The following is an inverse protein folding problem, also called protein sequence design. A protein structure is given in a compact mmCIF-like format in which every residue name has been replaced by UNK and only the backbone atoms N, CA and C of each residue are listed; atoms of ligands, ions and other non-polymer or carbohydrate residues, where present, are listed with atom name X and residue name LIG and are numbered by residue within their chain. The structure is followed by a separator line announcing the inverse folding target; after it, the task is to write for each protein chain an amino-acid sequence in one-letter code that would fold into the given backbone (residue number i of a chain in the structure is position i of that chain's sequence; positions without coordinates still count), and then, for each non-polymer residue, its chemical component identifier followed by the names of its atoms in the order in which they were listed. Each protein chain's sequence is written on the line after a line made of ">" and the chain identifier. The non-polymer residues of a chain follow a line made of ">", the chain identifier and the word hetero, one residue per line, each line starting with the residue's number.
data_IF_803103470975
#
_entry.id   IF_803103470975
#
_cell.length_a   1.000
_cell.length_b   1.000
_cell.length_c   1.000
_cell.angle_alpha   90.00
_cell.angle_beta   90.00
_cell.angle_gamma   90.00
#
_symmetry.space_group_name_H-M   'P 1'
#
loop_
_entity.id
_entity.type
_entity.pdbx_description
1 polymer ?
#
# COMPACT_ATOMS: atom_id res chain seq x y z
N UNK A 1 4.82 2.23 83.28
CA UNK A 1 4.30 3.33 82.38
C UNK A 1 5.64 3.52 81.76
N UNK A 2 5.72 3.13 80.96
CA UNK A 2 7.11 3.54 79.39
C UNK A 2 6.47 4.42 78.88
N UNK A 3 6.46 5.49 79.15
CA UNK A 3 6.23 6.74 77.91
C UNK A 3 6.84 6.11 76.44
N UNK A 4 6.47 6.14 75.26
CA UNK A 4 6.96 6.25 73.95
C UNK A 4 7.21 7.91 73.14
N UNK A 5 8.47 8.13 72.97
CA UNK A 5 8.87 8.83 72.64
C UNK A 5 8.01 9.26 71.38
N UNK A 6 7.48 10.98 71.66
CA UNK A 6 6.93 11.85 70.86
C UNK A 6 8.05 11.59 69.41
N UNK A 7 7.17 11.55 67.93
CA UNK A 7 8.06 12.03 66.83
C UNK A 7 7.40 13.19 66.85
N UNK A 8 8.60 14.13 65.81
CA UNK A 8 7.90 15.35 65.24
C UNK A 8 6.93 14.59 64.06
N UNK A 9 5.84 15.73 63.80
CA UNK A 9 5.33 15.52 62.82
C UNK A 9 6.34 15.97 61.03
N UNK A 10 6.17 15.02 60.34
CA UNK A 10 7.14 14.96 59.31
C UNK A 10 6.35 16.26 58.69
N UNK A 11 7.43 17.07 57.88
CA UNK A 11 7.31 18.53 57.12
C UNK A 11 6.65 18.40 55.87
N UNK A 12 5.77 18.90 55.39
CA UNK A 12 5.16 18.79 54.17
C UNK A 12 5.88 18.77 53.15
N UNK A 13 7.12 19.04 53.34
CA UNK A 13 8.37 19.14 52.16
C UNK A 13 8.71 17.42 52.15
N UNK A 14 8.73 17.26 53.13
CA UNK A 14 8.84 15.70 53.15
C UNK A 14 7.85 14.81 52.34
N UNK A 15 6.42 15.00 52.57
CA UNK A 15 5.52 14.57 52.26
C UNK A 15 5.59 14.67 50.97
N UNK A 16 5.67 15.10 50.32
CA UNK A 16 5.92 15.95 48.59
C UNK A 16 7.21 14.49 47.94
N UNK A 17 8.16 15.19 48.58
CA UNK A 17 9.21 14.46 48.12
C UNK A 17 9.55 12.55 47.81
N UNK A 18 8.45 12.32 49.34
CA UNK A 18 8.08 10.77 49.31
C UNK A 18 6.93 10.46 48.35
N UNK A 19 6.13 11.13 48.12
CA UNK A 19 5.27 11.14 47.28
C UNK A 19 5.42 11.11 45.57
N UNK A 20 6.33 12.10 45.23
CA UNK A 20 7.04 12.11 44.12
C UNK A 20 7.95 10.16 44.25
N UNK A 21 8.72 10.22 44.68
CA UNK A 21 9.74 8.82 44.41
C UNK A 21 8.44 7.85 44.43
N UNK A 22 7.60 7.96 45.05
CA UNK A 22 6.81 6.64 44.97
C UNK A 22 6.23 6.81 43.47
N UNK A 23 5.61 8.05 43.07
CA UNK A 23 4.69 7.73 41.61
C UNK A 23 6.10 7.84 41.23
N UNK A 24 7.13 8.01 41.03
CA UNK A 24 8.00 8.00 39.68
C UNK A 24 8.51 6.49 39.78
N UNK A 25 8.97 5.74 40.81
CA UNK A 25 9.24 3.91 41.06
C UNK A 25 8.18 3.33 40.51
N UNK A 26 6.78 3.67 40.82
CA UNK A 26 5.80 2.58 40.49
C UNK A 26 5.61 2.67 38.98
N UNK A 27 5.31 4.40 38.40
CA UNK A 27 5.08 4.29 37.24
C UNK A 27 6.69 3.98 36.23
N UNK A 28 8.03 3.81 36.42
CA UNK A 28 8.87 2.86 36.37
C UNK A 28 9.00 1.88 35.98
N UNK A 29 8.06 1.04 36.95
CA UNK A 29 7.99 -0.50 36.81
C UNK A 29 6.85 -0.83 36.37
N UNK A 30 5.69 0.10 36.15
CA UNK A 30 4.91 -0.63 35.35
C UNK A 30 5.05 -0.28 33.63
N UNK A 31 6.06 0.80 33.51
CA UNK A 31 6.20 1.00 31.83
C UNK A 31 7.73 0.29 31.91
N UNK A 32 8.23 -0.74 32.46
CA UNK A 32 8.92 -2.07 32.15
C UNK A 32 8.42 -3.24 32.00
N UNK A 33 7.51 -3.46 32.94
CA UNK A 33 6.15 -4.55 32.95
C UNK A 33 5.58 -4.77 31.60
N UNK A 34 5.24 -3.33 30.84
CA UNK A 34 4.29 -3.18 29.73
C UNK A 34 6.00 -3.86 28.46
N UNK A 35 6.75 -3.34 28.61
CA UNK A 35 7.98 -3.60 27.55
C UNK A 35 8.53 -5.25 27.51
N UNK A 36 7.91 -5.67 28.84
CA UNK A 36 8.28 -7.04 28.88
C UNK A 36 7.30 -7.99 28.36
N UNK A 37 6.05 -7.77 28.07
CA UNK A 37 4.74 -8.22 27.34
C UNK A 37 4.00 -8.85 28.69
N UNK A 38 4.01 -8.49 29.68
CA UNK A 38 3.73 -9.48 30.74
C UNK A 38 1.72 -9.02 30.72
N UNK A 39 1.35 -8.02 30.29
CA UNK A 39 0.34 -7.45 30.23
C UNK A 39 -0.77 -8.36 29.07
N UNK A 40 0.42 -8.42 27.61
CA UNK A 40 -0.25 -8.97 26.55
C UNK A 40 -1.30 -9.96 27.11
N UNK A 41 -2.88 -10.45 26.48
CA UNK A 41 -3.66 -11.41 26.99
C UNK A 41 -2.89 -12.28 26.18
N UNK A 42 -2.80 -13.51 26.91
CA UNK A 42 -2.63 -14.70 26.33
C UNK A 42 -4.27 -15.13 25.53
N UNK A 43 -3.77 -15.49 24.35
CA UNK A 43 -5.08 -16.60 24.17
C UNK A 43 -5.46 -17.81 24.31
N UNK A 44 -6.20 -17.81 25.16
CA UNK A 44 -6.95 -18.84 25.75
C UNK A 44 -7.97 -19.51 24.12
N UNK A 45 -7.26 -20.92 23.60
CA UNK A 45 -8.24 -21.98 22.48
C UNK A 45 -8.30 -22.83 23.86
N UNK A 46 -10.35 -22.82 23.99
CA UNK A 46 -10.40 -23.91 22.79
C UNK A 46 -11.79 -23.76 22.12
N UNK A 47 -11.88 -24.48 20.67
CA UNK A 47 -13.21 -25.10 19.82
C UNK A 47 -14.45 -23.79 19.40
N UNK A 48 -14.62 -24.45 18.48
CA UNK A 48 -16.19 -23.53 18.35
C UNK A 48 -16.57 -22.21 17.32
N UNK A 49 -16.14 -21.88 16.29
CA UNK A 49 -16.12 -20.77 15.36
C UNK A 49 -17.86 -20.16 15.91
N UNK A 50 -18.36 -19.22 16.35
CA UNK A 50 -19.19 -18.40 16.03
C UNK A 50 -18.79 -17.24 15.79
N UNK A 51 -18.48 -16.27 14.79
CA UNK A 51 -18.09 -15.46 14.68
C UNK A 51 -19.49 -14.08 15.24
N UNK A 52 -18.66 -13.51 16.43
CA UNK A 52 -19.40 -12.29 16.58
C UNK A 52 -18.87 -11.27 16.80
N UNK A 53 -19.55 -10.06 15.84
CA UNK A 53 -19.33 -8.45 15.39
C UNK A 53 -18.87 -7.86 17.05
N UNK A 54 -17.53 -7.83 16.69
CA UNK A 54 -17.27 -6.17 17.81
C UNK A 54 -17.15 -5.06 17.09
N UNK A 55 -17.30 -4.03 17.36
CA UNK A 55 -17.48 -3.01 15.80
C UNK A 55 -16.47 -2.36 16.61
N UNK A 56 -15.18 -2.24 15.25
CA UNK A 56 -14.03 -1.56 15.34
C UNK A 56 -14.46 -0.06 15.13
N UNK A 57 -13.80 1.11 15.57
CA UNK A 57 -14.06 2.58 15.81
C UNK A 57 -14.52 3.26 14.46
N UNK A 58 -15.27 4.48 14.83
CA UNK A 58 -16.78 4.68 13.68
C UNK A 58 -16.43 5.14 12.13
N UNK A 59 -14.76 5.13 11.66
CA UNK A 59 -14.12 5.09 10.62
C UNK A 59 -12.97 4.16 10.15
N UNK A 60 -12.88 2.95 10.41
CA UNK A 60 -11.78 2.09 9.83
C UNK A 60 -11.97 1.63 8.58
N UNK A 61 -10.87 2.90 7.96
CA UNK A 61 -10.75 3.19 6.34
C UNK A 61 -9.71 1.88 6.42
N UNK A 62 -10.11 0.81 6.26
CA UNK A 62 -9.49 -0.11 5.70
C UNK A 62 -9.47 0.09 4.14
N UNK A 63 -8.72 0.42 3.36
CA UNK A 63 -8.76 -0.10 2.03
C UNK A 63 -7.88 -1.24 1.92
N UNK A 64 -8.63 -1.79 1.27
CA UNK A 64 -8.07 -3.52 1.18
C UNK A 64 -7.12 -3.14 -0.38
N UNK A 65 -6.09 -3.19 0.10
CA UNK A 65 -4.86 -3.72 -1.17
C UNK A 65 -5.47 -4.56 -1.82
N UNK A 66 -5.45 -4.82 -2.90
CA UNK A 66 -5.84 -6.42 -3.58
C UNK A 66 -4.86 -7.07 -3.66
N UNK A 67 -4.46 -8.95 -2.71
CA UNK A 67 -3.71 -9.32 -2.51
C UNK A 67 -2.61 -9.98 -3.36
N UNK A 68 -2.52 -9.41 -4.85
CA UNK A 68 -1.89 -9.41 -5.84
C UNK A 68 -0.11 -8.88 -4.80
N UNK A 69 -0.66 -7.64 -3.99
CA UNK A 69 0.85 -7.28 -3.50
C UNK A 69 1.88 -7.87 -3.12
N UNK A 70 2.91 -7.67 -3.98
CA UNK A 70 4.16 -8.99 -4.21
C UNK A 70 4.91 -8.30 -2.92
N UNK A 71 4.54 -8.52 -1.77
CA UNK A 71 5.18 -8.39 -0.58
C UNK A 71 5.92 -9.84 0.12
N UNK A 72 5.20 -10.75 -0.51
CA UNK A 72 5.75 -11.82 -0.34
C UNK A 72 7.09 -11.87 -1.31
N UNK A 73 7.05 -11.80 -2.26
CA UNK A 73 8.32 -12.11 -3.41
C UNK A 73 9.36 -11.23 -3.11
N UNK A 74 8.68 -9.98 -3.04
CA UNK A 74 9.99 -9.11 -2.72
C UNK A 74 10.23 -9.06 -1.15
N UNK A 75 10.09 -9.54 -0.36
CA UNK A 75 10.66 -9.91 1.37
C UNK A 75 11.21 -11.11 1.31
N UNK A 76 11.36 -12.09 -0.10
CA UNK A 76 12.06 -13.18 -0.21
C UNK A 76 13.29 -12.87 -0.73
N UNK A 77 12.99 -12.26 -2.27
CA UNK A 77 14.24 -11.11 -2.97
C UNK A 77 15.18 -10.32 -1.95
N UNK A 78 14.94 -10.16 -1.01
CA UNK A 78 15.71 -9.01 -0.24
C UNK A 78 16.34 -9.96 1.01
N UNK A 79 15.94 -11.25 1.16
CA UNK A 79 16.42 -12.11 2.04
C UNK A 79 17.29 -13.27 1.66
N UNK A 80 17.03 -13.60 0.23
CA UNK A 80 17.54 -14.70 -0.34
C UNK A 80 19.08 -14.56 -1.18
N UNK A 81 20.07 -13.76 -0.37
CA UNK A 81 21.10 -12.93 -1.05
C UNK A 81 22.10 -14.37 -0.20
N UNK A 82 22.56 -15.39 -0.14
CA UNK A 82 23.29 -16.17 -0.15
C UNK A 82 23.36 -17.33 0.11
N UNK A 83 24.30 -18.64 -0.73
CA UNK A 83 24.55 -19.97 -0.65
C UNK A 83 23.43 -20.55 -1.82
N UNK A 84 24.17 -21.53 -2.55
CA UNK A 84 25.18 -21.69 -3.00
C UNK A 84 25.16 -23.10 -3.72
N UNK A 85 25.49 -23.02 -4.88
CA UNK A 85 25.49 -24.84 -5.73
C UNK A 85 25.40 -25.88 -5.33
N UNK A 86 25.09 -26.69 -6.18
CA UNK A 86 24.54 -28.32 -6.55
C UNK A 86 24.28 -29.14 -7.48
N UNK A 87 24.41 -29.34 -8.51
CA UNK A 87 24.32 -30.23 -9.43
C UNK A 87 23.27 -31.20 -9.61
N UNK A 88 22.59 -31.74 -10.79
CA UNK A 88 22.78 -33.21 -10.77
C UNK A 88 21.49 -33.79 -11.35
N UNK A 89 20.84 -33.56 -12.47
CA UNK A 89 20.86 -34.92 -13.80
C UNK A 89 19.54 -35.64 -13.85
N UNK A 90 19.06 -35.78 -14.73
CA UNK A 90 18.64 -37.05 -15.57
C UNK A 90 17.79 -37.80 -15.57
N UNK A 91 16.23 -38.03 -15.92
CA UNK A 91 15.79 -39.37 -16.80
C UNK A 91 14.23 -39.53 -16.00
N UNK A 92 13.28 -39.86 -16.99
CA UNK A 92 12.23 -40.48 -17.36
C UNK A 92 11.81 -41.83 -16.67
N UNK A 93 10.32 -42.11 -16.02
CA UNK A 93 10.16 -43.65 -15.93
C UNK A 93 8.20 -43.51 -15.99
N UNK A 94 8.09 -44.11 -16.86
CA UNK A 94 5.84 -44.31 -16.47
C UNK A 94 5.48 -44.83 -15.74
N UNK A 95 4.29 -45.63 -15.59
CA UNK A 95 3.87 -46.10 -14.46
C UNK A 95 1.92 -45.51 -14.84
N UNK A 96 1.23 -46.52 -14.88
CA UNK A 96 0.04 -46.45 -14.72
C UNK A 96 -0.66 -46.95 -13.72
N UNK A 97 -1.54 -46.94 -13.24
CA UNK A 97 -2.98 -47.36 -13.15
C UNK A 97 -4.04 -46.82 -12.59
N UNK A 98 -5.38 -47.43 -12.55
CA UNK A 98 -6.57 -46.69 -12.50
C UNK A 98 -6.86 -47.26 -11.03
N UNK A 99 -7.93 -45.87 -10.68
CA UNK A 99 -9.73 -46.26 -10.41
C UNK A 99 -10.32 -44.85 -9.50
N UNK A 100 -11.22 -45.11 -9.59
CA UNK A 100 -12.87 -45.17 -9.85
C UNK A 100 -14.08 -44.24 -9.29
N UNK A 101 -14.73 -43.91 -9.74
CA UNK A 101 -16.23 -43.40 -8.97
C UNK A 101 -16.32 -41.86 -8.64
N UNK A 102 -17.43 -41.43 -9.55
CA UNK A 102 -18.40 -40.58 -9.13
C UNK A 102 -19.37 -39.39 -8.54
N UNK A 103 -19.67 -39.00 -10.25
CA UNK A 103 -20.75 -38.08 -9.95
C UNK A 103 -21.04 -36.88 -9.08
N UNK A 104 -21.46 -35.98 -10.05
CA UNK A 104 -21.86 -34.53 -9.73
C UNK A 104 -21.45 -33.28 -10.68
N UNK A 105 -22.76 -33.22 -11.50
CA UNK A 105 -22.59 -32.32 -12.27
C UNK A 105 -23.15 -30.68 -11.41
N UNK A 106 -22.32 -29.68 -11.71
CA UNK A 106 -22.75 -28.25 -11.06
C UNK A 106 -21.62 -27.34 -12.28
N UNK A 107 -22.20 -27.06 -13.28
CA UNK A 107 -21.25 -26.19 -14.19
C UNK A 107 -22.15 -24.67 -13.97
N UNK A 108 -20.96 -23.93 -13.20
CA UNK A 108 -20.85 -22.78 -12.83
C UNK A 108 -19.38 -22.08 -13.07
N UNK A 109 -19.86 -21.34 -14.41
CA UNK A 109 -18.77 -20.76 -15.21
C UNK A 109 -18.29 -19.42 -14.30
N UNK A 110 -17.11 -20.28 -13.37
CA UNK A 110 -16.61 -18.95 -12.91
C UNK A 110 -15.69 -18.19 -14.25
N UNK A 111 -16.57 -17.42 -14.87
CA UNK A 111 -16.21 -16.26 -15.61
C UNK A 111 -14.95 -15.59 -14.74
N UNK A 112 -14.43 -15.50 -13.89
CA UNK A 112 -13.18 -14.38 -13.49
C UNK A 112 -12.39 -14.32 -14.71
N UNK A 113 -12.87 -13.45 -15.58
CA UNK A 113 -11.92 -12.94 -16.47
C UNK A 113 -10.88 -12.11 -15.89
N UNK A 114 -10.03 -12.48 -15.34
CA UNK A 114 -8.94 -11.86 -14.30
C UNK A 114 -8.36 -11.42 -15.54
N UNK A 115 -8.47 -9.48 -16.12
CA UNK A 115 -7.75 -8.49 -16.60
C UNK A 115 -6.37 -8.56 -16.35
N UNK A 116 -5.92 -8.94 -17.10
CA UNK A 116 -4.12 -9.33 -16.95
C UNK A 116 -4.25 -7.91 -17.51
N UNK A 117 -3.72 -6.91 -16.49
CA UNK A 117 -3.62 -5.47 -16.98
C UNK A 117 -2.44 -5.33 -17.42
N UNK A 118 -2.51 -5.47 -19.10
CA UNK A 118 -0.96 -5.60 -19.55
C UNK A 118 -0.24 -4.02 -19.40
N UNK A 119 0.90 -4.62 -19.29
CA UNK A 119 2.06 -3.56 -18.42
C UNK A 119 2.64 -3.18 -19.87
N UNK A 120 1.96 -1.85 -19.87
CA UNK A 120 2.71 -1.46 -21.52
C UNK A 120 3.87 -0.75 -21.13
N UNK A 121 4.93 -0.49 -22.32
CA UNK A 121 6.14 -0.44 -21.90
C UNK A 121 6.35 1.07 -21.48
N UNK A 122 6.76 1.27 -20.27
CA UNK A 122 7.35 3.01 -20.09
C UNK A 122 8.30 3.63 -21.01
N UNK A 123 8.20 4.70 -21.46
CA UNK A 123 9.25 5.30 -21.81
C UNK A 123 10.62 5.81 -21.27
N UNK A 124 11.66 5.76 -21.39
CA UNK A 124 12.99 6.57 -21.34
C UNK A 124 12.61 8.04 -21.53
N UNK A 125 12.83 8.88 -20.61
CA UNK A 125 12.53 10.77 -21.06
C UNK A 125 13.96 11.75 -21.00
N UNK A 126 14.67 10.27 -22.18
CA UNK A 126 15.70 11.23 -22.11
C UNK A 126 16.57 12.69 -22.22
N UNK A 127 15.04 12.71 -23.54
CA UNK A 127 15.07 14.03 -24.18
C UNK A 127 14.67 15.33 -22.81
N UNK A 128 14.09 15.35 -21.69
CA UNK A 128 13.64 16.23 -21.17
C UNK A 128 14.15 15.91 -19.56
N UNK A 129 15.51 15.41 -19.36
CA UNK A 129 16.65 15.33 -18.58
C UNK A 129 15.97 16.23 -17.60
N UNK A 130 16.19 17.81 -17.90
CA UNK A 130 16.26 18.92 -17.36
C UNK A 130 14.91 19.45 -16.81
N UNK A 131 13.48 18.56 -17.29
CA UNK A 131 12.18 19.41 -16.97
C UNK A 131 12.03 18.98 -15.76
N UNK A 132 10.65 19.73 -14.94
CA UNK A 132 10.08 19.22 -13.75
C UNK A 132 9.34 18.31 -14.13
N UNK A 133 9.64 17.32 -12.70
CA UNK A 133 8.34 16.25 -12.85
C UNK A 133 7.27 16.72 -11.94
N UNK A 134 6.34 16.22 -12.76
CA UNK A 134 4.88 15.79 -11.99
C UNK A 134 3.68 14.82 -11.90
N UNK A 135 3.23 14.58 -10.68
CA UNK A 135 2.22 13.32 -10.83
C UNK A 135 1.07 13.87 -10.84
N UNK A 136 -0.05 14.05 -11.78
CA UNK A 136 -1.49 14.48 -12.14
C UNK A 136 -2.60 13.20 -11.62
N UNK A 137 -3.55 13.89 -10.68
CA UNK A 137 -4.29 12.79 -10.06
C UNK A 137 -5.66 13.15 -10.48
N UNK A 138 -5.94 12.58 -11.48
CA UNK A 138 -7.67 13.05 -12.16
C UNK A 138 -8.83 12.28 -11.53
N UNK A 139 -9.45 12.78 -10.56
CA UNK A 139 -10.67 12.18 -9.91
C UNK A 139 -11.91 12.67 -10.61
N UNK A 140 -12.57 11.70 -10.42
CA UNK A 140 -14.18 11.12 -11.13
C UNK A 140 -14.96 12.18 -10.39
N UNK A 141 -15.71 13.20 -10.67
CA UNK A 141 -16.36 13.97 -9.81
C UNK A 141 -18.37 13.43 -9.78
N UNK A 142 -18.01 12.63 -10.59
CA UNK A 142 -19.69 12.17 -10.95
C UNK A 142 -19.99 11.38 -9.81
N UNK A 143 -19.45 10.38 -9.65
CA UNK A 143 -19.59 9.54 -7.94
C UNK A 143 -19.49 10.27 -6.84
N UNK A 144 -19.83 11.70 -6.63
CA UNK A 144 -20.02 12.49 -5.29
C UNK A 144 -19.44 12.25 -4.39
N UNK A 145 -17.61 12.11 -4.63
CA UNK A 145 -16.67 11.62 -3.36
C UNK A 145 -17.06 12.97 -2.49
N UNK A 146 -16.81 12.88 -1.25
CA UNK A 146 -16.63 13.69 0.04
C UNK A 146 -15.11 14.11 0.16
N UNK A 147 -14.97 15.18 0.27
CA UNK A 147 -13.17 15.52 0.62
C UNK A 147 -12.44 14.92 0.76
N UNK A 148 -12.46 14.00 2.34
CA UNK A 148 -11.73 12.68 2.71
C UNK A 148 -11.70 11.96 2.33
N UNK A 149 -12.54 11.26 1.11
CA UNK A 149 -12.49 10.09 0.66
C UNK A 149 -11.35 10.12 -0.66
N UNK A 150 -11.82 11.94 -1.67
CA UNK A 150 -10.72 12.15 -2.65
C UNK A 150 -9.69 12.08 -1.87
N UNK A 151 -8.88 12.38 -0.96
CA UNK A 151 -7.64 12.50 -0.08
C UNK A 151 -7.65 11.02 -0.50
N UNK A 152 -7.61 10.56 0.02
CA UNK A 152 -7.55 9.21 0.40
C UNK A 152 -7.23 7.78 -1.11
N UNK A 153 -8.35 8.40 -1.89
CA UNK A 153 -7.90 7.94 -3.17
C UNK A 153 -6.76 8.45 -4.07
N UNK A 154 -6.64 9.59 -3.29
CA UNK A 154 -5.52 10.44 -4.52
C UNK A 154 -4.18 10.19 -3.74
N UNK A 155 -3.99 9.96 -2.13
CA UNK A 155 -2.93 9.24 -1.91
C UNK A 155 -2.58 7.62 -2.38
N UNK A 156 -3.31 6.33 -2.91
CA UNK A 156 -3.75 5.19 -3.30
C UNK A 156 -3.21 5.61 -4.59
N UNK A 157 -3.76 6.47 -5.15
CA UNK A 157 -3.37 6.42 -6.89
C UNK A 157 -1.75 7.07 -6.91
N UNK A 158 -1.19 8.18 -5.90
CA UNK A 158 0.13 8.16 -5.68
C UNK A 158 1.35 7.45 -5.05
N UNK A 159 0.70 6.38 -4.21
CA UNK A 159 1.39 5.27 -4.15
C UNK A 159 1.67 4.21 -5.28
N UNK A 160 0.32 3.75 -6.17
CA UNK A 160 0.47 2.83 -6.89
C UNK A 160 0.89 3.39 -7.83
N UNK A 161 1.06 4.65 -8.25
CA UNK A 161 2.59 4.84 -9.68
C UNK A 161 3.93 4.90 -8.99
N UNK A 162 4.29 5.52 -7.51
CA UNK A 162 5.08 5.12 -7.10
C UNK A 162 5.95 3.71 -6.70
N UNK A 163 5.40 3.09 -6.57
CA UNK A 163 5.90 1.50 -6.80
C UNK A 163 5.48 0.73 -7.83
N UNK A 164 4.87 1.31 -9.22
CA UNK A 164 4.83 1.05 -10.29
C UNK A 164 6.14 1.08 -10.72
N UNK A 165 6.92 2.61 -10.95
CA UNK A 165 7.74 3.08 -11.50
C UNK A 165 9.07 2.36 -11.07
N UNK A 166 9.07 2.01 -9.55
CA UNK A 166 10.07 1.68 -8.57
C UNK A 166 10.23 0.42 -9.15
N UNK A 167 9.05 -0.94 -9.24
CA UNK A 167 9.43 -1.97 -9.95
C UNK A 167 9.73 -2.24 -11.19
N UNK A 168 9.53 -1.07 -12.06
CA UNK A 168 9.61 -1.32 -13.57
C UNK A 168 11.19 -0.80 -13.96
N UNK A 169 11.96 -0.42 -12.70
CA UNK A 169 13.26 -0.20 -12.73
C UNK A 169 14.46 -1.24 -12.89
N UNK A 170 13.85 -2.80 -12.35
CA UNK A 170 14.67 -4.01 -12.05
C UNK A 170 14.27 -5.15 -13.18
N UNK A 171 13.07 -4.78 -13.95
CA UNK A 171 13.00 -6.04 -15.27
C UNK A 171 13.73 -5.31 -16.46
N UNK A 172 14.17 -4.25 -17.02
CA UNK A 172 14.68 -3.77 -18.11
C UNK A 172 15.64 -4.50 -18.91
N UNK A 173 16.78 -5.43 -17.77
CA UNK A 173 18.19 -5.95 -17.73
C UNK A 173 18.36 -6.29 -19.09
N UNK A 174 17.47 -6.81 -20.13
CA UNK A 174 17.44 -7.42 -21.55
C UNK A 174 17.63 -6.52 -22.44
N UNK A 175 18.93 -6.49 -22.61
CA UNK A 175 19.33 -5.86 -24.12
C UNK A 175 19.75 -4.33 -23.88
N UNK A 176 21.18 -4.38 -23.87
CA UNK A 176 21.64 -2.97 -24.37
C UNK A 176 22.00 -1.84 -23.39
N UNK A 177 22.60 -1.66 -22.55
CA UNK A 177 23.64 -0.35 -22.30
C UNK A 177 23.33 0.76 -21.84
N UNK A 178 22.05 1.30 -21.97
CA UNK A 178 21.39 2.38 -21.68
C UNK A 178 20.88 2.50 -19.96
N UNK A 179 21.14 3.10 -18.95
CA UNK A 179 21.06 3.59 -17.54
C UNK A 179 19.68 3.36 -17.49
N UNK A 180 19.12 2.95 -16.60
CA UNK A 180 17.47 2.80 -16.40
C UNK A 180 16.94 3.89 -16.17
N UNK A 181 16.54 4.79 -16.87
CA UNK A 181 15.85 5.95 -17.05
C UNK A 181 14.46 6.29 -15.81
N UNK A 182 14.04 5.36 -15.49
CA UNK A 182 12.79 5.23 -14.71
C UNK A 182 13.39 5.49 -13.64
N UNK A 183 14.20 4.87 -12.56
CA UNK A 183 14.99 5.70 -11.32
C UNK A 183 15.07 6.99 -11.15
N UNK A 184 16.01 7.39 -12.53
CA UNK A 184 16.29 9.03 -12.86
C UNK A 184 14.87 9.66 -12.52
N UNK A 185 14.17 9.62 -13.31
CA UNK A 185 12.83 10.14 -13.49
C UNK A 185 12.10 9.92 -11.63
N UNK A 186 11.94 9.23 -10.95
CA UNK A 186 11.53 9.21 -9.64
C UNK A 186 12.49 10.07 -8.64
N UNK A 187 13.34 9.86 -8.63
CA UNK A 187 14.38 10.88 -8.04
C UNK A 187 14.90 12.37 -8.46
N UNK A 188 14.25 12.46 -9.92
CA UNK A 188 14.21 13.94 -10.21
C UNK A 188 12.96 14.67 -9.64
N UNK A 189 11.43 13.69 -9.61
CA UNK A 189 10.81 13.99 -8.85
C UNK A 189 10.68 14.02 -7.05
N UNK A 190 11.30 13.47 -6.99
CA UNK A 190 11.61 13.04 -5.07
C UNK A 190 12.45 15.12 -4.89
N UNK A 191 13.55 15.28 -6.05
CA UNK A 191 14.55 16.27 -5.53
C UNK A 191 13.47 17.73 -5.93
N UNK A 192 12.68 17.73 -6.94
CA UNK A 192 11.86 18.74 -7.03
C UNK A 192 10.25 19.23 -6.58
N UNK A 193 10.32 18.35 -5.16
CA UNK A 193 8.99 18.81 -3.93
C UNK A 193 7.84 17.69 -4.43
N UNK A 194 8.72 16.59 -5.59
CA UNK A 194 6.94 15.91 -5.39
C UNK A 194 5.57 16.25 -6.00
N UNK A 195 5.63 17.29 -6.94
CA UNK A 195 4.55 17.60 -7.13
C UNK A 195 3.92 17.15 -7.53
N UNK A 196 2.28 17.50 -6.88
CA UNK A 196 1.19 16.48 -7.32
C UNK A 196 0.14 17.48 -7.39
N UNK A 197 -0.64 17.34 -8.53
CA UNK A 197 -2.09 18.12 -9.17
C UNK A 197 -3.37 17.28 -9.37
N UNK A 198 -4.06 18.07 -8.63
CA UNK A 198 -5.29 17.04 -8.79
C UNK A 198 -6.45 17.57 -9.72
N UNK A 199 -6.88 17.20 -10.52
CA UNK A 199 -7.79 17.82 -11.54
C UNK A 199 -8.88 16.97 -11.52
N UNK A 200 -9.98 16.97 -12.56
CA UNK A 200 -11.50 16.24 -12.42
C UNK A 200 -11.48 16.51 -13.99
N UNK A 201 -12.39 14.83 -13.81
CA UNK A 201 -13.36 15.04 -14.91
C UNK A 201 -14.69 13.99 -14.51
N UNK A 202 -15.66 13.92 -15.35
CA UNK A 202 -17.34 14.21 -15.26
C UNK A 202 -17.83 12.30 -15.30
N UNK A 203 -16.81 11.59 -15.78
CA UNK A 203 -17.18 10.03 -16.22
C UNK A 203 -16.09 8.90 -16.48
N UNK A 204 -16.30 7.71 -15.90
CA UNK A 204 -15.51 6.89 -15.98
C UNK A 204 -14.67 6.72 -17.36
N UNK A 205 -15.58 7.37 -18.08
CA UNK A 205 -15.09 6.71 -19.55
C UNK A 205 -14.26 7.95 -20.51
N UNK A 206 -13.91 9.23 -19.95
CA UNK A 206 -12.81 10.07 -19.63
C UNK A 206 -12.15 9.58 -19.06
N UNK A 207 -11.85 9.10 -17.84
CA UNK A 207 -10.70 8.59 -17.47
C UNK A 207 -10.32 7.54 -18.16
N UNK A 208 -10.65 6.53 -18.63
CA UNK A 208 -10.12 5.58 -19.08
C UNK A 208 -9.80 6.03 -20.32
N UNK A 209 -10.08 6.89 -21.45
CA UNK A 209 -9.55 7.21 -22.23
C UNK A 209 -8.37 8.19 -21.98
N UNK A 210 -8.02 9.08 -20.98
CA UNK A 210 -6.83 9.49 -20.29
C UNK A 210 -5.92 9.02 -20.12
N UNK A 211 -5.91 7.32 -19.65
CA UNK A 211 -4.99 6.32 -18.92
C UNK A 211 -4.50 5.42 -20.34
N UNK A 212 -5.46 5.64 -21.49
CA UNK A 212 -5.14 4.94 -22.68
C UNK A 212 -4.21 5.95 -23.52
N UNK A 213 -4.38 7.46 -23.07
CA UNK A 213 -3.60 8.17 -24.29
C UNK A 213 -2.22 8.66 -23.41
N UNK A 214 -2.15 8.63 -21.75
CA UNK A 214 -0.71 8.47 -20.89
C UNK A 214 -0.09 7.07 -21.24
N UNK A 215 -0.66 5.95 -21.11
CA UNK A 215 -0.29 4.48 -21.37
C UNK A 215 0.82 4.80 -22.90
N UNK A 216 -0.19 5.04 -24.16
CA UNK A 216 0.58 5.51 -25.58
C UNK A 216 2.00 6.26 -25.50
N UNK A 217 1.98 7.69 -24.54
CA UNK A 217 2.82 8.32 -24.50
C UNK A 217 4.50 7.74 -23.50
N UNK A 218 3.99 6.56 -22.97
CA UNK A 218 4.77 5.94 -21.83
C UNK A 218 4.54 6.29 -20.77
N UNK A 219 3.80 6.61 -20.36
CA UNK A 219 3.74 7.09 -18.42
C UNK A 219 3.04 6.42 -17.79
N UNK A 220 3.70 6.56 -16.88
CA UNK A 220 2.70 5.72 -15.72
C UNK A 220 1.35 6.16 -15.72
N UNK A 221 0.48 5.21 -15.81
CA UNK A 221 -0.97 5.41 -15.53
C UNK A 221 -1.59 4.15 -14.55
N UNK A 222 -2.08 4.72 -13.65
CA UNK A 222 -2.54 4.00 -12.79
C UNK A 222 -3.88 4.29 -11.88
N UNK A 223 -5.10 3.30 -12.20
CA UNK A 223 -6.31 3.59 -11.96
C UNK A 223 -6.64 3.09 -10.46
N UNK A 224 -7.00 3.66 -9.48
CA UNK A 224 -7.49 3.02 -8.09
C UNK A 224 -9.54 2.89 -8.20
N UNK A 225 -9.16 1.97 -7.63
CA UNK A 225 -11.02 0.96 -7.38
C UNK A 225 -11.44 1.32 -6.07
N UNK A 226 -12.26 1.86 -6.62
CA UNK A 226 -13.76 1.41 -4.47
C UNK A 226 -13.58 0.43 -4.20
N UNK A 227 -13.45 0.02 -3.10
CA UNK A 227 -13.26 -1.64 -2.90
C UNK A 227 -14.75 -1.85 -2.28
N UNK A 228 -15.86 -0.43 -2.72
CA UNK A 228 -17.48 -0.55 -2.24
C UNK A 228 -17.22 -0.74 -0.56
N UNK A 229 -16.89 0.07 0.07
CA UNK A 229 -16.54 -0.13 1.80
C UNK A 229 -17.24 1.45 1.85
N UNK A 230 -17.63 1.92 0.85
CA UNK A 230 -18.53 3.60 1.30
C UNK A 230 -19.74 3.72 -0.16
N UNK A 231 -19.88 4.86 0.53
CA UNK A 231 -21.65 5.08 -0.57
C UNK A 231 -21.39 5.21 -2.40
N UNK A 232 -19.92 4.48 -2.83
CA UNK A 232 -19.62 4.42 -4.38
C UNK A 232 -19.85 3.25 -4.84
N UNK A 233 -20.28 2.62 -5.76
CA UNK A 233 -20.45 1.30 -5.87
C UNK A 233 -19.22 0.61 -5.85
N UNK A 234 -19.51 -0.90 -5.68
CA UNK A 234 -17.70 -1.72 -5.23
C UNK A 234 -17.42 -1.64 -6.81
N UNK A 235 -15.95 -1.46 -6.75
CA UNK A 235 -15.58 -1.44 -8.11
C UNK A 235 -15.32 -0.56 -9.41
N UNK A 236 -15.76 0.71 -8.77
CA UNK A 236 -15.68 2.31 -9.02
C UNK A 236 -14.70 2.33 -9.31
N UNK A 237 -14.01 2.69 -10.87
CA UNK A 237 -12.65 3.37 -10.93
C UNK A 237 -13.34 4.82 -10.44
N UNK A 238 -12.12 5.18 -9.58
CA UNK A 238 -12.13 6.61 -8.56
C UNK A 238 -11.43 7.97 -9.29
N UNK A 239 -10.16 7.10 -9.15
CA UNK A 239 -8.93 8.15 -9.02
C UNK A 239 -8.20 7.66 -10.71
N UNK A 240 -7.30 8.35 -11.21
CA UNK A 240 -6.27 8.12 -12.48
C UNK A 240 -4.99 8.97 -11.65
N UNK A 241 -4.27 7.95 -11.57
CA UNK A 241 -2.65 8.65 -11.88
C UNK A 241 -2.36 8.61 -12.36
N UNK A 242 -1.49 9.65 -13.26
CA UNK A 242 -0.55 10.17 -14.19
C UNK A 242 0.42 10.50 -14.05
N UNK A 243 1.81 9.89 -14.35
CA UNK A 243 3.10 9.97 -13.82
C UNK A 243 3.54 9.35 -13.06
N UNK A 244 4.39 9.81 -12.37
CA UNK A 244 5.29 10.87 -12.37
C UNK A 244 5.95 10.97 -14.01
N UNK A 245 5.93 12.58 -14.10
CA UNK A 245 6.54 12.57 -15.65
C UNK A 245 6.57 13.51 -15.89
N UNK A 246 7.76 13.93 -17.04
CA UNK A 246 7.96 15.35 -17.31
C UNK A 246 6.79 16.01 -17.30
N UNK A 247 6.74 17.84 -17.14
CA UNK A 247 5.58 18.20 -17.24
C UNK A 247 4.98 18.71 -18.59
N UNK A 248 5.93 18.25 -19.99
CA UNK A 248 5.17 18.39 -21.21
C UNK A 248 4.52 17.42 -21.64
N UNK A 249 5.04 15.96 -21.03
CA UNK A 249 4.54 14.68 -21.67
C UNK A 249 3.27 14.71 -21.13
N UNK A 250 3.04 14.87 -19.74
CA UNK A 250 1.79 15.22 -18.57
C UNK A 250 0.93 15.77 -19.22
N UNK A 251 1.25 17.41 -19.26
CA UNK A 251 0.34 18.06 -19.80
C UNK A 251 -0.10 17.79 -21.56
N UNK A 252 0.14 17.05 -21.94
CA UNK A 252 -0.28 16.36 -24.06
C UNK A 252 -0.75 15.41 -23.31
N UNK A 253 -1.27 15.00 -22.18
CA UNK A 253 -2.49 14.53 -21.73
C UNK A 253 -3.37 15.01 -20.77
N UNK A 254 -3.23 15.80 -19.69
CA UNK A 254 -4.22 16.23 -18.71
C UNK A 254 -4.33 17.69 -18.93
N UNK A 255 -3.47 18.61 -20.03
CA UNK A 255 -3.67 20.16 -19.97
C UNK A 255 -4.97 20.75 -19.98
N UNK A 256 -5.65 19.68 -20.60
CA UNK A 256 -7.10 20.31 -21.11
C UNK A 256 -8.30 20.54 -19.66
N UNK A 257 -7.74 19.85 -18.69
CA UNK A 257 -8.53 19.19 -17.45
C UNK A 257 -8.56 20.17 -16.52
N UNK A 258 -9.78 20.56 -16.06
CA UNK A 258 -9.82 21.56 -14.80
C UNK A 258 -9.32 20.79 -13.35
N UNK A 259 -8.90 21.96 -12.79
CA UNK A 259 -8.65 21.56 -11.15
C UNK A 259 -9.68 21.21 -10.66
N UNK A 260 -9.32 20.18 -9.38
CA UNK A 260 -10.52 19.87 -8.99
C UNK A 260 -11.23 20.19 -7.80
#
# INVERSE_FOLDING_TARGET
>A
MTTLPDRPLPSTASYILATFILAACAGYFLGQASSLGLFSPRPSLPAAAKSTKNPSWPNSYDVAVHPDSSDEELMTRLRGGKEGAGAGVRRVGDGEEEDGSGSGSDESEDGSEGAREERGALKSFEENEGEECKLVLVVRTDLGMGKGKIAAQCAHATLACYKHLLSSSSSSSSSSSSSSSHPSLLRRWESTGQAKIALQVPSADQLELLRARARDRGLCARVVRDAGRTQVASGSATVLGVGPGPRSVVDGVTGGLRLL
#
